data_IF_495175677494
#
_entry.id   IF_495175677494
#
_cell.length_a   1.000
_cell.length_b   1.000
_cell.length_c   1.000
_cell.angle_alpha   90.00
_cell.angle_beta   90.00
_cell.angle_gamma   90.00
#
_symmetry.space_group_name_H-M   'P 1'
#
loop_
_entity.id
_entity.type
_entity.pdbx_description
1 polymer ?
#
# COMPACT_ATOMS: atom_id res chain seq x y z
N UNK A 1 -8.23 0.65 8.43
CA UNK A 1 -6.69 0.02 8.03
C UNK A 1 -6.88 -1.44 8.22
N UNK A 2 -7.83 -2.36 8.95
CA UNK A 2 -7.67 -3.49 8.98
C UNK A 2 -8.30 -4.36 7.36
N UNK A 3 -9.56 -3.30 6.97
CA UNK A 3 -10.37 -4.02 5.56
C UNK A 3 -9.02 -3.81 4.32
N UNK A 4 -8.28 -2.77 4.57
CA UNK A 4 -6.91 -2.48 3.23
C UNK A 4 -6.29 -3.33 3.32
N UNK A 5 -5.72 -3.81 4.17
CA UNK A 5 -4.34 -4.99 4.58
C UNK A 5 -4.89 -6.20 4.02
N UNK A 6 -6.22 -6.55 4.61
CA UNK A 6 -7.34 -7.74 4.07
C UNK A 6 -7.19 -8.05 2.30
N UNK A 7 -7.54 -6.38 2.15
CA UNK A 7 -7.60 -6.55 0.55
C UNK A 7 -6.79 -6.37 -0.15
N UNK A 8 -5.38 -5.95 0.38
CA UNK A 8 -4.10 -6.22 -0.16
C UNK A 8 -3.44 -7.90 -0.19
N UNK A 9 -3.69 -8.57 1.01
CA UNK A 9 -3.46 -9.99 1.06
C UNK A 9 -3.96 -10.41 -0.14
N UNK A 10 -5.46 -10.20 -0.70
CA UNK A 10 -6.49 -11.18 -1.90
C UNK A 10 -5.69 -10.63 -3.17
N UNK A 11 -5.71 -8.87 -3.20
CA UNK A 11 -5.65 -8.29 -4.46
C UNK A 11 -4.62 -7.07 -4.27
N UNK A 12 -2.93 -7.18 -4.45
CA UNK A 12 -2.08 -6.63 -3.63
C UNK A 12 -2.14 -4.98 -5.21
N UNK A 13 -2.50 -5.68 -6.37
CA UNK A 13 -2.24 -4.34 -7.31
C UNK A 13 -3.41 -4.05 -8.03
N UNK A 14 -4.52 -3.85 -7.17
CA UNK A 14 -5.97 -3.94 -7.56
C UNK A 14 -6.62 -3.80 -6.58
N UNK A 15 -8.00 -2.76 -6.76
CA UNK A 15 -9.02 -2.53 -6.06
C UNK A 15 -8.99 -0.96 -4.89
N UNK A 16 -9.28 -1.03 -4.20
CA UNK A 16 -9.80 -0.14 -3.20
C UNK A 16 -8.50 1.37 -3.19
N UNK A 17 -8.50 2.31 -2.82
CA UNK A 17 -7.27 3.26 -2.61
C UNK A 17 -6.48 3.42 -4.16
N UNK A 18 -6.77 3.16 -5.17
CA UNK A 18 -6.26 3.35 -6.43
C UNK A 18 -4.21 2.52 -6.22
N UNK A 19 -3.99 1.31 -5.91
CA UNK A 19 -3.02 1.17 -6.29
C UNK A 19 -2.01 1.66 -7.39
N UNK A 20 -0.93 2.70 -6.73
CA UNK A 20 0.37 3.02 -8.12
C UNK A 20 1.07 2.40 -7.45
N UNK A 21 1.90 1.65 -8.57
CA UNK A 21 3.54 1.30 -8.07
C UNK A 21 4.99 2.58 -8.22
N UNK A 22 5.05 2.56 -7.47
CA UNK A 22 6.30 3.87 -7.17
C UNK A 22 7.69 3.98 -8.13
N UNK A 23 8.69 4.98 -8.64
CA UNK A 23 9.36 4.85 -9.08
C UNK A 23 10.59 5.33 -8.52
N UNK A 24 12.12 4.98 -9.45
CA UNK A 24 13.53 5.60 -8.37
C UNK A 24 13.68 4.98 -7.27
N UNK A 25 13.69 5.65 -6.49
CA UNK A 25 14.38 4.93 -5.37
C UNK A 25 13.34 4.01 -4.24
N UNK A 26 12.36 4.24 -4.67
CA UNK A 26 11.00 3.12 -3.92
C UNK A 26 10.17 2.33 -5.66
N UNK A 27 11.37 2.08 -6.37
CA UNK A 27 10.72 0.94 -7.70
C UNK A 27 10.61 -0.49 -6.39
N UNK A 28 9.54 -1.26 -7.27
CA UNK A 28 8.67 -2.24 -6.63
C UNK A 28 8.34 -1.84 -4.88
N UNK A 29 7.90 -0.96 -4.94
CA UNK A 29 6.51 0.03 -3.50
C UNK A 29 5.68 0.28 -4.21
N UNK A 30 4.75 -0.15 -3.41
CA UNK A 30 3.21 0.58 -3.93
C UNK A 30 2.75 1.41 -3.18
N UNK A 31 2.05 1.91 -3.77
CA UNK A 31 1.06 3.28 -2.81
C UNK A 31 -0.27 3.31 -2.60
N UNK A 32 -0.90 3.32 -2.06
CA UNK A 32 -2.28 3.04 -1.85
C UNK A 32 -3.22 4.26 -0.99
N UNK A 33 -3.95 4.75 -1.21
CA UNK A 33 -4.70 6.18 -0.28
C UNK A 33 -5.29 5.40 0.62
N UNK A 34 -5.09 5.58 2.00
CA UNK A 34 -6.41 5.25 3.00
C UNK A 34 -7.27 6.23 2.88
N UNK A 35 -6.67 7.92 2.54
CA UNK A 35 -7.73 8.57 2.90
C UNK A 35 -7.33 9.59 1.71
N UNK A 36 -7.76 10.66 1.51
CA UNK A 36 -7.40 12.05 0.46
C UNK A 36 -6.11 12.37 1.12
N UNK A 37 -5.38 12.12 2.53
CA UNK A 37 -4.06 12.98 2.57
C UNK A 37 -3.11 11.47 3.42
N UNK A 38 -3.54 10.76 3.28
CA UNK A 38 -3.36 9.54 3.94
C UNK A 38 -2.49 8.49 2.66
N UNK A 39 -1.30 7.81 2.72
CA UNK A 39 -0.82 6.92 1.83
C UNK A 39 -0.90 5.56 2.72
N UNK A 40 -0.59 4.69 2.14
CA UNK A 40 0.03 3.44 2.81
C UNK A 40 0.86 3.13 1.19
N UNK A 41 2.15 3.18 1.81
CA UNK A 41 3.33 2.26 1.03
C UNK A 41 3.84 0.94 2.02
N UNK A 42 3.64 0.14 0.83
CA UNK A 42 4.17 -1.26 1.04
C UNK A 42 4.68 -2.24 -0.23
N UNK A 43 4.72 -3.38 0.07
CA UNK A 43 5.43 -4.14 -1.31
C UNK A 43 5.39 -5.38 -0.72
N UNK A 44 4.96 -6.40 -1.85
CA UNK A 44 4.90 -7.74 -1.69
C UNK A 44 6.25 -8.32 -1.89
N UNK A 45 6.48 -8.97 -0.93
CA UNK A 45 7.64 -10.22 -1.35
C UNK A 45 7.77 -11.57 -0.68
N UNK A 46 7.93 -12.44 -1.11
CA UNK A 46 7.64 -13.88 -0.50
C UNK A 46 6.87 -14.26 0.56
N UNK A 47 5.89 -13.98 0.11
CA UNK A 47 4.66 -14.31 -0.07
C UNK A 47 3.82 -13.36 1.51
N UNK A 48 4.93 -12.45 2.07
CA UNK A 48 4.63 -11.66 2.96
C UNK A 48 4.73 -9.91 2.67
N UNK A 49 3.65 -8.96 2.93
CA UNK A 49 3.34 -7.77 2.98
C UNK A 49 4.42 -7.06 3.68
N UNK A 50 5.16 -6.23 3.27
CA UNK A 50 5.46 -5.54 4.13
C UNK A 50 5.92 -4.19 3.96
N UNK A 51 4.89 -3.25 4.82
CA UNK A 51 4.88 -2.02 5.49
C UNK A 51 5.59 -1.05 5.30
N UNK A 52 6.42 0.11 4.26
CA UNK A 52 7.16 0.95 4.77
C UNK A 52 6.90 2.26 5.81
N UNK A 53 5.73 2.76 5.07
CA UNK A 53 4.72 3.64 5.77
C UNK A 53 3.02 3.35 5.48
N UNK A 54 2.80 3.86 7.23
CA UNK A 54 0.88 3.86 7.45
C UNK A 54 1.01 5.04 7.95
N UNK A 55 0.94 6.17 7.69
CA UNK A 55 1.02 7.99 8.58
C UNK A 55 -0.77 8.05 8.30
N UNK A 56 -1.17 7.99 9.46
CA UNK A 56 -2.43 9.06 10.10
C UNK A 56 -1.57 10.34 10.42
N UNK A 57 -1.60 11.54 9.42
CA UNK A 57 -1.76 12.55 9.68
C UNK A 57 -2.87 13.21 10.99
N UNK A 58 -2.47 13.97 11.93
CA UNK A 58 -3.54 14.55 12.48
C UNK A 58 -4.60 15.39 11.61
#
# INVERSE_FOLDING_TARGET
MNALLKEIERTPYEGTGKPEPLKYDFSGWWSRRINLEHRLIYKVENSSIVVLQCRYHT
#
